data_IF_379634158382
#
_entry.id   IF_379634158382
#
_cell.length_a   1.000
_cell.length_b   1.000
_cell.length_c   1.000
_cell.angle_alpha   90.00
_cell.angle_beta   90.00
_cell.angle_gamma   90.00
#
_symmetry.space_group_name_H-M   'P 1'
#
loop_
_entity.id
_entity.type
_entity.pdbx_description
1 polymer ?
#
# COMPACT_ATOMS: atom_id res chain seq x y z
N UNK A 1 -8.59 15.04 -17.20
CA UNK A 1 -9.61 14.72 -16.02
C UNK A 1 -9.27 13.53 -15.57
N UNK A 2 -7.78 12.68 -16.22
CA UNK A 2 -7.30 11.51 -15.65
C UNK A 2 -6.51 11.95 -14.29
N UNK A 3 -5.71 12.68 -14.21
CA UNK A 3 -5.37 13.14 -12.87
C UNK A 3 -5.98 13.03 -11.38
N UNK A 4 -7.03 13.50 -11.52
CA UNK A 4 -7.84 13.39 -10.27
C UNK A 4 -8.80 12.07 -9.95
N UNK A 5 -8.86 11.63 -10.82
CA UNK A 5 -9.41 10.25 -10.63
C UNK A 5 -8.12 8.99 -10.10
N UNK A 6 -6.99 9.51 -11.18
CA UNK A 6 -5.87 8.66 -10.52
C UNK A 6 -5.33 9.27 -9.10
N UNK A 7 -5.23 10.48 -8.39
CA UNK A 7 -5.40 11.19 -7.16
C UNK A 7 -6.15 10.31 -6.58
N UNK A 8 -7.45 9.96 -6.18
CA UNK A 8 -8.24 9.80 -6.18
C UNK A 8 -8.22 8.44 -5.50
N UNK A 9 -7.94 7.37 -6.43
CA UNK A 9 -7.71 5.95 -6.52
C UNK A 9 -5.79 5.59 -6.44
N UNK A 10 -5.01 6.05 -5.90
CA UNK A 10 -3.68 6.67 -5.95
C UNK A 10 -3.30 6.71 -4.42
N UNK A 11 -3.96 7.83 -4.13
CA UNK A 11 -3.67 8.58 -2.99
C UNK A 11 -4.82 8.31 -1.72
N UNK A 12 -5.57 7.62 -2.11
CA UNK A 12 -6.87 7.08 -1.56
C UNK A 12 -6.19 5.66 -0.80
N UNK A 13 -5.72 4.99 -1.00
CA UNK A 13 -4.84 3.47 -0.19
C UNK A 13 -4.48 4.15 1.02
N UNK A 14 -3.38 5.03 0.97
CA UNK A 14 -2.83 5.91 1.98
C UNK A 14 -3.80 6.44 3.17
N UNK A 15 -4.29 7.23 2.55
CA UNK A 15 -6.03 8.09 3.51
C UNK A 15 -7.06 7.05 3.67
N UNK A 16 -7.10 5.78 3.09
CA UNK A 16 -8.07 5.03 3.80
C UNK A 16 -7.16 3.96 4.67
N UNK A 17 -6.09 3.48 4.47
CA UNK A 17 -5.30 2.73 5.55
C UNK A 17 -5.27 3.47 6.74
N UNK A 18 -4.76 4.71 6.44
CA UNK A 18 -4.61 5.80 8.24
C UNK A 18 -5.86 6.20 8.20
N UNK A 19 -7.02 6.25 7.83
CA UNK A 19 -8.46 5.95 8.65
C UNK A 19 -8.77 4.86 8.90
N UNK A 20 -8.12 3.78 8.42
CA UNK A 20 -9.30 2.37 8.91
C UNK A 20 -8.50 2.41 10.22
N UNK A 21 -6.85 2.59 10.23
CA UNK A 21 -5.91 2.12 11.59
C UNK A 21 -6.50 2.94 12.81
N UNK A 22 -7.16 4.31 12.18
CA UNK A 22 -7.76 4.89 13.52
C UNK A 22 -8.91 4.56 13.73
N UNK A 23 -9.57 4.24 13.21
CA UNK A 23 -11.17 3.26 13.56
C UNK A 23 -10.83 2.35 13.98
N UNK A 24 -10.24 1.23 13.71
CA UNK A 24 -9.67 -0.17 14.32
C UNK A 24 -8.58 -0.92 14.46
N UNK A 25 -7.83 -0.03 15.53
CA UNK A 25 -6.04 -0.06 15.82
C UNK A 25 -5.93 -1.68 16.74
N UNK A 26 -7.02 -2.01 16.88
CA UNK A 26 -6.88 -3.76 17.59
C UNK A 26 -6.48 -4.75 16.07
N UNK A 27 -7.22 -4.60 15.06
CA UNK A 27 -7.16 -5.53 13.98
C UNK A 27 -5.46 -5.22 13.62
N UNK A 28 -5.19 -3.96 13.56
CA UNK A 28 -4.18 -3.76 13.07
C UNK A 28 -2.85 -4.51 14.00
N UNK A 29 -2.98 -4.04 15.08
CA UNK A 29 -1.87 -4.49 15.82
C UNK A 29 -1.98 -6.32 16.12
N UNK A 30 -3.48 -7.02 15.62
CA UNK A 30 -3.04 -8.39 15.81
C UNK A 30 -2.82 -8.90 14.39
N UNK A 31 -2.39 -7.81 13.00
CA UNK A 31 -1.87 -8.55 12.24
C UNK A 31 -0.72 -8.09 12.18
N UNK A 32 -0.14 -7.37 12.28
CA UNK A 32 1.47 -6.85 12.61
C UNK A 32 2.28 -7.67 14.01
N UNK A 33 1.53 -7.69 15.12
CA UNK A 33 1.88 -8.84 15.84
C UNK A 33 2.50 -10.08 15.18
N UNK A 34 1.90 -10.51 15.15
CA UNK A 34 1.85 -12.08 14.52
C UNK A 34 3.03 -12.49 13.65
N UNK A 35 2.72 -11.28 12.74
CA UNK A 35 4.31 -11.78 11.43
C UNK A 35 5.90 -11.23 12.20
N UNK A 36 5.85 -9.99 13.23
CA UNK A 36 7.13 -9.37 13.54
C UNK A 36 7.35 -9.34 14.90
N UNK A 37 6.42 -10.18 15.85
CA UNK A 37 6.63 -10.70 17.19
C UNK A 37 7.29 -9.67 18.23
N UNK A 38 7.06 -8.16 18.08
CA UNK A 38 7.74 -7.15 18.45
C UNK A 38 6.42 -6.33 19.08
N UNK A 39 6.95 -5.12 20.11
CA UNK A 39 6.35 -4.45 20.50
C UNK A 39 6.26 -2.76 19.26
N UNK A 40 6.64 -3.05 18.71
CA UNK A 40 6.86 -1.54 17.09
C UNK A 40 6.01 -2.29 16.20
N UNK A 41 4.82 -2.84 16.52
CA UNK A 41 4.08 -3.05 15.41
C UNK A 41 3.38 -1.80 14.55
N UNK A 42 3.10 -0.95 15.04
CA UNK A 42 2.61 0.75 14.82
C UNK A 42 4.05 1.34 13.92
N UNK A 43 4.82 0.44 14.15
CA UNK A 43 6.15 1.17 13.45
C UNK A 43 6.32 0.58 11.82
N UNK A 44 5.70 -0.41 12.21
CA UNK A 44 5.34 -1.44 10.64
C UNK A 44 4.56 -0.97 10.09
N UNK A 45 3.40 -1.18 10.44
CA UNK A 45 1.99 -1.02 9.88
C UNK A 45 2.18 1.13 9.32
N UNK A 46 3.16 1.61 9.88
CA UNK A 46 3.36 2.83 9.14
C UNK A 46 4.46 2.71 7.97
N UNK A 47 5.29 2.30 8.27
CA UNK A 47 6.13 1.89 7.08
C UNK A 47 5.71 1.49 6.09
N UNK A 48 4.46 0.60 6.29
CA UNK A 48 3.97 -0.07 4.98
C UNK A 48 2.75 0.55 4.03
N UNK A 49 2.71 1.31 4.99
CA UNK A 49 1.50 2.43 4.48
C UNK A 49 2.23 3.51 3.43
N UNK A 50 3.33 3.67 4.27
CA UNK A 50 4.29 4.75 3.28
C UNK A 50 4.85 4.18 1.50
N UNK A 51 5.47 3.24 2.04
CA UNK A 51 6.58 2.66 0.94
C UNK A 51 5.30 1.28 0.40
N UNK A 52 4.30 0.34 0.57
CA UNK A 52 3.99 -0.68 0.06
C UNK A 52 2.42 -0.46 0.43
N UNK A 53 1.42 0.89 -0.02
CA UNK A 53 0.04 0.82 0.79
C UNK A 53 -0.91 -0.29 0.48
N UNK A 54 -0.71 -0.59 -0.85
CA UNK A 54 -1.51 -1.64 -1.26
C UNK A 54 -1.52 -2.88 -0.75
N UNK A 55 -0.30 -3.71 -0.84
CA UNK A 55 0.07 -4.65 0.45
C UNK A 55 -0.20 -4.80 1.52
N UNK A 56 -0.15 -3.40 2.11
CA UNK A 56 -0.46 -3.05 3.92
C UNK A 56 -1.93 -3.61 3.91
N UNK A 57 -3.24 -2.86 3.48
CA UNK A 57 -4.55 -2.93 3.56
C UNK A 57 -4.49 -4.30 3.08
N UNK A 58 -4.23 -4.87 1.92
CA UNK A 58 -4.73 -6.49 1.99
C UNK A 58 -4.15 -7.50 3.10
N UNK A 59 -2.94 -6.99 3.78
CA UNK A 59 -2.04 -7.83 4.75
C UNK A 59 -3.15 -7.72 5.51
N UNK A 60 -3.67 -6.80 6.37
CA UNK A 60 -4.76 -6.21 7.44
C UNK A 60 -5.68 -7.30 7.03
N UNK A 61 -6.20 -7.40 6.29
CA UNK A 61 -7.37 -7.74 5.53
C UNK A 61 -7.45 -9.26 6.26
N UNK A 62 -6.13 -10.06 5.54
CA UNK A 62 -5.98 -11.56 5.62
C UNK A 62 -5.44 -11.77 6.75
N UNK A 63 -3.99 -11.54 7.04
CA UNK A 63 -3.26 -11.51 8.40
C UNK A 63 -3.85 -12.14 10.18
N UNK A 64 -5.28 -11.23 10.53
CA UNK A 64 -5.74 -11.57 11.19
C UNK A 64 -6.40 -12.63 11.49
N UNK A 65 -6.82 -13.64 10.10
CA UNK A 65 -7.46 -14.79 10.66
C UNK A 65 -5.90 -16.15 10.01
N UNK A 66 -4.68 -15.95 9.94
CA UNK A 66 -3.06 -16.29 9.11
C UNK A 66 -3.64 -16.30 7.61
N UNK A 67 -2.27 -16.43 7.19
CA UNK A 67 -2.07 -16.71 5.43
C UNK A 67 -2.44 -17.98 4.91
N UNK A 68 -3.43 -18.20 4.63
CA UNK A 68 -4.01 -19.63 3.93
C UNK A 68 -4.06 -19.77 2.47
N UNK A 69 -3.95 -20.96 1.41
CA UNK A 69 -4.23 -20.91 0.49
C UNK A 69 -3.78 -19.51 -0.38
N UNK A 70 -5.18 -19.24 -0.82
CA UNK A 70 -5.50 -18.36 -2.21
C UNK A 70 -4.86 -16.65 -1.40
N UNK A 71 -4.63 -16.24 -0.16
CA UNK A 71 -4.27 -15.11 0.26
C UNK A 71 -2.86 -14.71 -0.41
N UNK A 72 -2.14 -15.54 -0.61
CA UNK A 72 -0.92 -15.70 -1.47
C UNK A 72 -1.46 -14.56 -2.50
N UNK A 73 -2.28 -15.14 -3.36
CA UNK A 73 -2.67 -14.42 -4.28
C UNK A 73 -2.74 -13.39 -4.82
N UNK A 74 -3.65 -12.81 -3.69
CA UNK A 74 -3.62 -11.34 -3.04
C UNK A 74 -2.85 -10.65 -2.85
N UNK A 75 -1.76 -11.04 -1.77
CA UNK A 75 -0.73 -10.48 -1.22
C UNK A 75 0.36 -10.00 -2.48
N UNK A 76 0.33 -11.24 -4.12
CA UNK A 76 1.16 -11.12 -4.57
C UNK A 76 0.84 -9.90 -5.40
N UNK A 77 -1.16 -9.77 -5.88
CA UNK A 77 -1.57 -8.70 -6.36
C UNK A 77 -1.36 -7.68 -5.94
N UNK A 78 -1.88 -7.19 -4.95
CA UNK A 78 -1.11 -6.13 -4.10
C UNK A 78 0.51 -5.58 -4.26
N UNK A 79 1.56 -6.66 -4.24
CA UNK A 79 2.29 -6.02 -4.18
C UNK A 79 2.63 -5.80 -6.10
N UNK A 80 2.25 -6.31 -6.75
CA UNK A 80 1.97 -5.55 -8.20
C UNK A 80 1.44 -4.64 -8.45
N UNK A 81 0.45 -4.30 -7.69
CA UNK A 81 0.14 -2.53 -7.22
C UNK A 81 0.64 -1.98 -7.14
N UNK A 82 1.17 -1.96 -6.24
CA UNK A 82 2.42 -0.86 -5.38
C UNK A 82 3.96 -0.87 -6.53
N UNK A 83 4.19 -2.51 -7.13
CA UNK A 83 5.39 -1.91 -8.06
C UNK A 83 4.83 -0.85 -9.22
N UNK A 84 3.46 -1.23 -9.78
CA UNK A 84 2.83 -0.50 -11.15
C UNK A 84 2.75 0.96 -10.66
N UNK A 85 2.94 1.11 -9.41
CA UNK A 85 3.19 2.72 -8.71
C UNK A 85 4.02 3.61 -9.26
N UNK A 86 5.01 2.64 -8.64
CA UNK A 86 6.59 3.27 -9.05
C UNK A 86 6.80 3.37 -10.43
N UNK A 87 6.44 2.07 -11.23
CA UNK A 87 6.57 2.21 -12.68
C UNK A 87 5.93 3.06 -13.45
N UNK A 88 4.79 3.78 -13.06
CA UNK A 88 3.93 4.34 -13.84
C UNK A 88 4.83 5.70 -14.54
N UNK A 89 5.78 6.37 -14.13
CA UNK A 89 6.72 7.36 -14.20
C UNK A 89 7.68 7.04 -15.34
N UNK A 90 8.30 5.72 -15.52
CA UNK A 90 9.86 5.05 -16.10
C UNK A 90 9.41 5.09 -17.78
N UNK A 91 8.25 5.11 -18.60
CA UNK A 91 8.49 5.64 -19.92
C UNK A 91 8.06 6.79 -20.64
N UNK A 92 8.29 8.06 -19.65
CA UNK A 92 8.39 9.48 -20.22
C UNK A 92 9.15 10.12 -20.48
N UNK A 93 9.66 9.77 -22.24
CA UNK A 93 10.14 10.07 -22.86
C UNK A 93 10.51 11.87 -22.58
N UNK A 94 11.25 12.80 -22.35
CA UNK A 94 11.60 14.06 -22.34
C UNK A 94 11.98 14.78 -24.00
N UNK A 95 11.39 15.31 -24.45
CA UNK A 95 11.41 15.66 -26.40
C UNK A 95 12.98 16.03 -25.88
N UNK A 96 14.04 15.87 -26.49
CA UNK A 96 15.44 16.24 -26.83
C UNK A 96 15.32 17.90 -27.48
N UNK A 97 15.77 18.65 -27.22
CA UNK A 97 15.66 19.92 -27.21
C UNK A 97 14.70 21.03 -26.66
N UNK A 98 14.24 20.01 -26.01
CA UNK A 98 12.87 21.72 -25.84
C UNK A 98 13.67 22.03 -24.27
N UNK A 99 14.18 23.60 -25.09
CA UNK A 99 14.31 24.71 -23.89
C UNK A 99 12.71 25.47 -24.16
N UNK A 100 12.12 25.29 -22.83
CA UNK A 100 11.02 25.74 -22.37
C UNK A 100 11.42 27.47 -22.45
N UNK A 101 10.10 28.10 -22.98
CA UNK A 101 10.22 29.47 -23.00
C UNK A 101 10.77 30.09 -21.50
#
# INVERSE_FOLDING_TARGET
MCCAFLTLVFLGPRFFGAMWWLFQPVRWQLAFTEILGGNLWWLWAVLGLIFLPWTTIMFVVVAPLGIVGWDWLWLGLALAGDIAWYAGGVGRKQIPNYQGY
#
